data_IF_054605913624
#
_entry.id   IF_054605913624
#
_cell.length_a   1.000
_cell.length_b   1.000
_cell.length_c   1.000
_cell.angle_alpha   90.00
_cell.angle_beta   90.00
_cell.angle_gamma   90.00
#
_symmetry.space_group_name_H-M   'P 1'
#
loop_
_entity.id
_entity.type
_entity.pdbx_description
1 polymer ?
#
# COMPACT_ATOMS: atom_id res chain seq x y z
N UNK A 1 51.36 -32.34 31.82
CA UNK A 1 51.87 -31.43 31.85
C UNK A 1 51.57 -30.24 31.85
N UNK A 2 52.36 -28.99 31.93
CA UNK A 2 51.85 -27.83 31.58
C UNK A 2 52.78 -26.80 30.75
N UNK A 3 52.40 -25.84 30.25
CA UNK A 3 53.32 -25.34 28.68
C UNK A 3 53.32 -24.16 28.97
N UNK A 4 53.61 -23.20 28.57
CA UNK A 4 53.59 -21.71 28.85
C UNK A 4 54.03 -21.86 27.30
N UNK A 5 53.61 -20.57 26.72
CA UNK A 5 53.71 -19.98 25.36
C UNK A 5 54.45 -18.93 25.63
N UNK A 6 55.64 -19.04 24.41
CA UNK A 6 57.24 -18.47 24.58
C UNK A 6 56.81 -17.24 23.63
N UNK A 7 55.99 -17.41 22.48
CA UNK A 7 55.57 -16.32 21.23
C UNK A 7 54.00 -16.52 21.43
N UNK A 8 53.52 -15.74 20.62
CA UNK A 8 52.18 -15.78 20.21
C UNK A 8 52.00 -16.86 19.07
N UNK A 9 50.74 -18.26 19.70
CA UNK A 9 50.72 -18.44 18.90
C UNK A 9 49.30 -19.15 18.40
N UNK A 10 48.75 -19.98 17.27
CA UNK A 10 47.57 -20.54 17.21
C UNK A 10 47.41 -21.67 17.30
N UNK A 11 46.54 -22.53 17.98
CA UNK A 11 46.85 -23.84 17.85
C UNK A 11 45.48 -24.24 18.34
N UNK A 12 45.09 -25.84 18.97
CA UNK A 12 43.90 -26.69 19.44
C UNK A 12 43.47 -26.08 20.25
N UNK A 13 43.60 -25.17 21.10
CA UNK A 13 43.15 -24.60 22.05
C UNK A 13 43.24 -22.74 22.00
N UNK A 14 42.64 -22.62 20.70
CA UNK A 14 42.68 -21.15 20.45
C UNK A 14 44.08 -20.32 20.14
N UNK A 15 43.72 -18.99 20.04
CA UNK A 15 44.94 -18.34 20.35
C UNK A 15 44.91 -17.78 21.62
N UNK A 16 46.71 -18.34 21.89
CA UNK A 16 47.66 -18.06 22.72
C UNK A 16 48.49 -17.31 22.96
N UNK A 17 48.50 -16.54 23.63
CA UNK A 17 49.78 -14.94 23.60
C UNK A 17 50.73 -15.72 25.02
N UNK A 18 51.81 -14.96 24.34
CA UNK A 18 53.20 -14.94 24.50
C UNK A 18 53.10 -15.12 26.60
N UNK A 19 53.50 -16.32 27.35
CA UNK A 19 53.50 -15.95 28.92
C UNK A 19 52.09 -16.42 29.46
N UNK A 20 51.15 -17.11 28.87
CA UNK A 20 49.84 -17.67 28.90
C UNK A 20 50.00 -19.23 29.50
N UNK A 21 49.69 -19.98 30.44
CA UNK A 21 49.85 -21.45 30.46
C UNK A 21 48.67 -21.96 30.06
N UNK A 22 49.46 -23.22 29.32
CA UNK A 22 48.34 -24.36 28.95
C UNK A 22 48.56 -25.36 30.22
N UNK A 23 47.11 -25.54 30.92
CA UNK A 23 47.36 -26.57 32.06
C UNK A 23 46.79 -27.95 32.07
N UNK A 24 47.40 -29.34 32.67
CA UNK A 24 46.67 -30.14 32.14
C UNK A 24 46.92 -31.32 30.92
N UNK A 25 47.85 -30.69 30.39
CA UNK A 25 48.24 -30.88 28.89
C UNK A 25 48.29 -32.52 29.12
N UNK A 26 48.09 -33.62 27.61
CA UNK A 26 48.60 -34.79 27.18
C UNK A 26 50.02 -34.92 26.94
N UNK A 27 50.73 -35.56 27.89
CA UNK A 27 51.99 -36.13 26.88
C UNK A 27 52.41 -35.86 26.04
N UNK A 28 52.12 -36.43 25.10
CA UNK A 28 52.02 -36.91 23.89
C UNK A 28 51.68 -35.46 22.75
N UNK A 29 50.76 -34.71 23.14
CA UNK A 29 50.54 -33.42 22.63
C UNK A 29 51.47 -32.63 23.42
N UNK A 30 52.12 -32.01 24.24
CA UNK A 30 52.91 -31.53 25.12
C UNK A 30 54.32 -31.47 24.52
N UNK A 31 54.76 -33.11 24.50
CA UNK A 31 56.14 -33.23 23.00
C UNK A 31 55.45 -32.40 21.84
N UNK A 32 54.83 -32.98 21.12
CA UNK A 32 54.42 -31.78 20.03
C UNK A 32 54.66 -30.32 20.03
N UNK A 33 53.94 -29.81 21.24
CA UNK A 33 53.98 -28.15 21.20
C UNK A 33 55.86 -28.26 21.82
N UNK A 34 56.09 -28.47 22.22
CA UNK A 34 57.77 -28.34 22.46
C UNK A 34 58.47 -28.29 21.25
N UNK A 35 58.63 -29.67 20.40
CA UNK A 35 58.97 -28.91 19.28
C UNK A 35 58.92 -28.60 18.62
N UNK A 36 57.32 -27.78 18.59
CA UNK A 36 57.11 -26.69 17.65
C UNK A 36 58.20 -25.30 18.28
N UNK A 37 58.90 -24.97 19.01
CA UNK A 37 59.34 -23.61 19.82
C UNK A 37 58.48 -23.07 20.16
N UNK A 38 57.10 -23.09 20.23
CA UNK A 38 56.40 -22.16 20.29
C UNK A 38 56.10 -22.26 21.91
N UNK A 39 56.49 -23.30 22.21
CA UNK A 39 56.42 -23.38 24.07
C UNK A 39 57.42 -23.47 24.69
N UNK A 40 57.31 -23.30 26.27
CA UNK A 40 58.42 -24.16 26.69
C UNK A 40 57.75 -25.07 27.87
N UNK A 41 57.86 -26.01 28.92
CA UNK A 41 57.34 -26.21 30.12
C UNK A 41 57.37 -25.11 31.06
N UNK A 42 56.11 -25.15 31.75
CA UNK A 42 56.11 -24.04 32.82
C UNK A 42 56.52 -24.47 33.73
N UNK A 43 57.29 -23.94 34.86
CA UNK A 43 57.92 -24.33 36.01
C UNK A 43 56.57 -23.90 37.30
N UNK A 44 56.78 -24.58 38.14
CA UNK A 44 55.72 -23.70 39.35
C UNK A 44 55.47 -22.98 39.79
N UNK A 45 57.09 -21.50 39.37
CA UNK A 45 56.87 -20.27 39.66
C UNK A 45 56.01 -19.75 38.92
N UNK A 46 56.18 -20.23 37.45
CA UNK A 46 55.11 -19.58 36.64
C UNK A 46 54.00 -19.52 36.93
N UNK A 47 53.68 -20.85 37.24
CA UNK A 47 51.87 -21.39 37.21
C UNK A 47 51.31 -19.99 38.55
N UNK A 48 52.63 -20.16 39.42
CA UNK A 48 52.27 -19.25 40.44
C UNK A 48 51.97 -17.86 40.03
N UNK A 49 53.18 -17.14 39.58
CA UNK A 49 52.76 -15.84 38.74
C UNK A 49 51.54 -15.36 37.73
N UNK A 50 51.75 -16.60 36.89
CA UNK A 50 50.23 -16.70 36.39
C UNK A 50 48.85 -16.62 37.37
N UNK A 51 48.32 -16.88 38.27
CA UNK A 51 47.62 -17.25 39.12
C UNK A 51 47.49 -15.96 39.66
N UNK A 52 48.55 -14.72 39.87
CA UNK A 52 48.17 -13.83 40.47
C UNK A 52 48.43 -12.66 39.14
N UNK A 53 48.29 -12.85 37.87
CA UNK A 53 48.27 -12.00 36.58
C UNK A 53 46.42 -11.74 36.57
N UNK A 54 46.37 -10.58 36.04
CA UNK A 54 44.83 -10.50 35.92
C UNK A 54 44.41 -10.49 34.05
N UNK A 55 45.07 -10.59 33.44
CA UNK A 55 45.41 -10.38 31.76
C UNK A 55 45.88 -11.76 31.28
N UNK A 56 47.07 -12.90 31.69
CA UNK A 56 47.36 -13.46 30.57
C UNK A 56 47.45 -14.79 31.56
N UNK A 57 46.32 -15.16 32.38
CA UNK A 57 45.81 -16.49 33.54
C UNK A 57 46.39 -17.96 32.96
N UNK A 58 46.20 -18.78 33.40
CA UNK A 58 46.40 -20.03 33.03
C UNK A 58 44.52 -20.60 32.33
N UNK A 59 44.75 -21.26 31.42
CA UNK A 59 43.88 -22.08 30.22
C UNK A 59 43.98 -23.23 30.56
N UNK A 60 43.08 -23.68 30.96
CA UNK A 60 42.36 -25.00 31.39
C UNK A 60 42.13 -25.97 30.23
N UNK A 61 43.11 -26.65 29.19
CA UNK A 61 42.67 -27.18 28.23
C UNK A 61 41.38 -28.46 28.25
N UNK A 62 41.23 -29.18 29.45
CA UNK A 62 40.25 -29.88 29.55
C UNK A 62 38.71 -29.13 29.52
N UNK A 63 38.73 -28.03 30.18
CA UNK A 63 37.51 -27.46 29.60
C UNK A 63 37.54 -26.50 28.30
N UNK A 64 38.99 -26.32 27.69
CA UNK A 64 38.60 -25.55 26.19
C UNK A 64 38.20 -26.85 25.45
N UNK A 65 38.57 -27.87 25.75
CA UNK A 65 38.06 -29.20 24.89
C UNK A 65 36.89 -29.26 24.93
N UNK A 66 36.05 -29.25 25.96
CA UNK A 66 34.91 -29.00 26.53
C UNK A 66 34.10 -27.98 25.70
N UNK A 67 34.41 -27.04 25.84
CA UNK A 67 33.79 -25.77 25.73
C UNK A 67 33.72 -25.49 23.66
N UNK A 68 34.20 -26.32 23.58
CA UNK A 68 34.53 -26.43 22.28
C UNK A 68 33.36 -27.28 21.30
N UNK A 69 32.26 -28.24 22.35
CA UNK A 69 31.27 -28.42 22.12
C UNK A 69 30.11 -27.55 22.47
N UNK A 70 30.41 -26.11 22.62
CA UNK A 70 29.40 -25.19 22.80
C UNK A 70 29.12 -24.53 21.58
N UNK A 71 29.28 -24.77 20.15
CA UNK A 71 28.62 -24.10 19.03
C UNK A 71 27.79 -24.30 18.03
N UNK A 72 26.73 -25.46 18.65
CA UNK A 72 25.35 -25.67 18.36
C UNK A 72 24.34 -25.00 18.60
N UNK A 73 24.54 -24.07 19.63
CA UNK A 73 23.21 -22.89 20.16
C UNK A 73 22.62 -22.18 18.83
N UNK A 74 23.85 -22.16 17.89
CA UNK A 74 22.75 -21.26 16.66
C UNK A 74 22.35 -21.62 15.41
N UNK A 75 22.24 -22.91 15.42
CA UNK A 75 21.91 -23.61 13.89
C UNK A 75 20.23 -24.15 14.23
N UNK A 76 20.15 -24.42 15.10
CA UNK A 76 19.02 -24.65 15.52
C UNK A 76 17.95 -23.42 15.93
N UNK A 77 18.75 -22.52 16.06
CA UNK A 77 17.70 -21.17 16.69
C UNK A 77 17.64 -20.13 14.93
N UNK A 78 18.57 -20.15 14.18
CA UNK A 78 18.34 -19.77 13.18
C UNK A 78 18.11 -20.61 11.88
N UNK A 79 17.58 -22.24 12.05
CA UNK A 79 16.45 -22.88 11.35
C UNK A 79 15.27 -22.20 11.63
N UNK A 80 14.88 -22.28 12.94
CA UNK A 80 13.51 -21.60 13.37
C UNK A 80 13.21 -20.35 12.67
N UNK A 81 14.16 -19.48 12.84
CA UNK A 81 13.98 -17.92 12.41
C UNK A 81 13.55 -18.29 11.12
N UNK A 82 14.28 -19.17 10.38
CA UNK A 82 14.11 -18.80 8.88
C UNK A 82 12.26 -19.58 8.59
N UNK A 83 12.11 -20.73 9.38
CA UNK A 83 10.89 -21.11 9.12
C UNK A 83 9.76 -19.89 9.59
N UNK A 84 10.02 -19.26 10.65
CA UNK A 84 9.24 -18.66 11.04
C UNK A 84 9.12 -17.29 9.79
N UNK A 85 10.09 -17.06 9.49
CA UNK A 85 10.10 -15.80 8.28
C UNK A 85 9.31 -16.72 6.97
N UNK A 86 10.23 -17.80 6.93
CA UNK A 86 8.97 -18.40 6.04
C UNK A 86 7.18 -18.08 5.81
N UNK A 87 7.53 -18.35 7.04
CA UNK A 87 5.60 -18.82 7.06
C UNK A 87 4.92 -17.69 7.41
N UNK A 88 6.04 -16.28 8.08
CA UNK A 88 5.42 -14.91 7.64
C UNK A 88 5.06 -14.32 6.39
N UNK A 89 6.08 -14.55 5.56
CA UNK A 89 6.31 -13.98 4.05
C UNK A 89 5.08 -14.76 3.35
N UNK A 90 4.76 -16.17 3.39
CA UNK A 90 3.88 -16.98 3.12
C UNK A 90 1.98 -16.28 3.59
N UNK A 91 2.07 -15.95 4.89
CA UNK A 91 0.90 -15.18 5.52
C UNK A 91 0.75 -13.68 4.66
N UNK A 92 2.10 -13.44 4.39
CA UNK A 92 1.73 -11.59 4.18
C UNK A 92 1.49 -11.69 2.58
N UNK A 93 2.12 -12.60 1.48
CA UNK A 93 1.57 -13.41 0.73
C UNK A 93 0.16 -13.10 0.19
N UNK A 94 -0.53 -14.63 1.02
CA UNK A 94 -2.04 -14.42 0.90
C UNK A 94 -2.60 -13.28 1.11
N UNK A 95 -2.22 -12.71 2.12
CA UNK A 95 -3.15 -11.35 2.39
C UNK A 95 -3.03 -10.34 1.30
N UNK A 96 -1.46 -9.83 0.85
CA UNK A 96 -1.70 -9.41 -0.41
C UNK A 96 -2.35 -10.19 -1.85
N UNK A 97 -2.68 -11.34 -1.92
CA UNK A 97 -3.66 -11.45 -3.00
C UNK A 97 -4.91 -11.52 -2.83
N UNK A 98 -5.19 -11.33 -1.21
CA UNK A 98 -6.63 -11.12 -1.34
C UNK A 98 -6.88 -10.04 -1.11
N UNK A 99 -5.86 -9.01 -1.16
CA UNK A 99 -6.61 -7.20 -1.56
C UNK A 99 -6.08 -7.06 -2.40
N UNK A 100 -5.44 -7.66 -3.67
CA UNK A 100 -5.29 -7.25 -5.09
C UNK A 100 -6.71 -8.01 -5.44
N UNK A 101 -7.44 -9.01 -5.12
CA UNK A 101 -8.30 -9.54 -5.70
C UNK A 101 -9.48 -8.29 -5.49
N UNK A 102 -9.57 -8.20 -4.26
CA UNK A 102 -10.87 -7.25 -3.52
C UNK A 102 -10.35 -5.87 -4.31
N UNK A 103 -9.09 -5.40 -4.81
CA UNK A 103 -9.02 -4.20 -5.56
C UNK A 103 -9.53 -4.39 -6.64
N UNK A 104 -9.44 -5.38 -7.57
CA UNK A 104 -10.16 -5.75 -8.66
C UNK A 104 -11.52 -5.56 -9.10
N UNK A 105 -12.15 -6.28 -7.76
CA UNK A 105 -13.50 -6.18 -7.62
C UNK A 105 -14.06 -5.14 -7.50
N UNK A 106 -13.53 -4.11 -6.53
CA UNK A 106 -14.09 -2.68 -6.54
C UNK A 106 -13.81 -1.85 -7.48
N UNK A 107 -12.73 -2.08 -8.87
CA UNK A 107 -12.38 -1.74 -9.29
C UNK A 107 -13.74 -1.78 -10.51
N UNK A 108 -14.27 -2.72 -10.71
CA UNK A 108 -14.90 -3.27 -11.52
C UNK A 108 -16.14 -2.65 -11.39
N UNK A 109 -16.63 -3.25 -9.81
CA UNK A 109 -18.23 -2.52 -9.65
C UNK A 109 -18.12 -0.81 -9.39
N UNK A 110 -17.00 0.02 -9.68
CA UNK A 110 -16.78 1.09 -9.61
C UNK A 110 -17.05 1.65 -11.14
N UNK A 111 -16.15 1.08 -12.41
CA UNK A 111 -16.62 1.01 -13.68
C UNK A 111 -17.71 0.58 -13.83
N UNK A 112 -18.55 0.13 -13.58
CA UNK A 112 -20.01 -0.68 -13.56
C UNK A 112 -20.98 0.76 -13.17
N UNK A 113 -20.73 1.54 -11.85
CA UNK A 113 -21.24 2.77 -11.73
C UNK A 113 -21.25 3.87 -11.94
N UNK A 114 -20.23 4.16 -12.84
CA UNK A 114 -19.85 4.81 -13.37
C UNK A 114 -20.87 5.76 -14.56
N UNK A 115 -20.43 3.78 -15.63
CA UNK A 115 -20.86 3.59 -16.42
C UNK A 115 -22.75 3.93 -16.62
N UNK A 116 -23.30 3.12 -15.38
CA UNK A 116 -24.93 3.91 -15.52
C UNK A 116 -24.75 5.62 -14.62
N UNK A 117 -24.11 5.75 -14.25
CA UNK A 117 -24.30 7.18 -14.07
C UNK A 117 -24.25 8.09 -14.86
N UNK A 118 -23.10 7.55 -16.11
CA UNK A 118 -23.38 8.55 -17.44
C UNK A 118 -24.48 8.18 -17.94
N UNK A 119 -24.66 6.98 -18.47
CA UNK A 119 -26.25 6.67 -18.74
C UNK A 119 -27.28 7.21 -18.84
N UNK A 120 -27.38 7.25 -17.21
CA UNK A 120 -28.60 8.31 -16.49
C UNK A 120 -28.54 9.86 -16.57
N UNK A 121 -27.12 10.30 -16.81
CA UNK A 121 -26.93 11.51 -17.16
C UNK A 121 -27.59 11.58 -18.15
N UNK A 122 -26.85 11.21 -19.52
CA UNK A 122 -27.65 11.49 -21.00
C UNK A 122 -28.69 11.32 -21.29
N UNK A 123 -29.70 10.22 -20.66
CA UNK A 123 -31.40 9.84 -20.46
C UNK A 123 -31.71 11.38 -19.69
N UNK A 124 -31.05 12.24 -18.87
CA UNK A 124 -31.72 13.06 -17.97
C UNK A 124 -31.61 14.28 -19.01
N UNK A 125 -30.23 14.44 -19.51
CA UNK A 125 -30.10 15.72 -20.72
C UNK A 125 -31.27 15.24 -22.06
N UNK A 126 -31.38 14.41 -22.53
CA UNK A 126 -32.35 13.71 -23.95
C UNK A 126 -34.01 14.40 -22.88
N UNK A 127 -34.63 13.84 -22.11
CA UNK A 127 -35.48 14.34 -21.30
C UNK A 127 -35.59 15.46 -21.31
N UNK A 128 -34.61 16.22 -20.44
CA UNK A 128 -35.11 18.01 -20.80
C UNK A 128 -35.00 18.24 -22.11
N UNK A 129 -34.29 18.25 -22.87
CA UNK A 129 -34.23 18.64 -24.62
C UNK A 129 -35.64 18.34 -24.77
N UNK A 130 -36.03 17.23 -24.78
CA UNK A 130 -37.48 17.14 -25.05
C UNK A 130 -38.76 17.73 -24.25
N UNK A 131 -38.99 18.04 -22.93
CA UNK A 131 -39.47 18.39 -22.07
C UNK A 131 -39.58 20.09 -22.85
N UNK A 132 -37.90 20.60 -22.92
CA UNK A 132 -37.87 22.22 -23.67
C UNK A 132 -38.77 22.82 -24.86
N UNK A 133 -38.60 21.12 -25.71
CA UNK A 133 -39.29 21.44 -27.27
C UNK A 133 -40.43 21.04 -27.01
N UNK A 134 -41.00 20.79 -26.35
CA UNK A 134 -42.40 20.61 -26.05
C UNK A 134 -43.11 21.73 -25.33
N UNK A 135 -42.45 22.58 -24.26
CA UNK A 135 -42.94 23.76 -23.49
C UNK A 135 -43.20 24.65 -24.49
N UNK A 136 -41.54 24.74 -25.47
CA UNK A 136 -41.59 25.85 -26.36
C UNK A 136 -42.71 25.36 -27.68
N UNK A 137 -43.04 24.17 -27.78
CA UNK A 137 -44.33 24.35 -28.98
C UNK A 137 -45.47 24.27 -28.41
N UNK A 138 -46.07 24.08 -26.98
CA UNK A 138 -47.01 24.37 -26.45
C UNK A 138 -47.20 26.08 -25.96
N UNK A 139 -46.09 26.90 -26.36
CA UNK A 139 -46.31 28.17 -25.72
C UNK A 139 -46.30 29.10 -27.20
N UNK A 140 -45.84 28.66 -28.31
CA UNK A 140 -45.99 28.95 -29.26
C UNK A 140 -47.81 28.48 -29.61
N UNK A 141 -47.85 27.53 -29.49
CA UNK A 141 -49.46 27.24 -29.92
C UNK A 141 -50.37 27.82 -29.31
N UNK A 142 -50.20 28.59 -27.46
CA UNK A 142 -50.50 29.25 -27.17
C UNK A 142 -50.92 30.74 -27.59
N UNK A 143 -49.40 31.46 -27.95
CA UNK A 143 -49.24 32.64 -28.28
C UNK A 143 -50.26 32.67 -29.95
N UNK A 144 -49.96 31.74 -30.68
CA UNK A 144 -51.32 31.88 -32.17
C UNK A 144 -52.37 31.56 -31.88
N UNK A 145 -53.00 31.33 -30.73
CA UNK A 145 -54.40 31.15 -30.28
C UNK A 145 -54.79 32.45 -29.84
N UNK A 146 -53.99 33.18 -28.57
CA UNK A 146 -54.36 34.36 -28.57
C UNK A 146 -54.50 35.34 -29.83
N UNK A 147 -53.33 35.55 -30.33
CA UNK A 147 -53.61 36.37 -31.28
C UNK A 147 -54.70 36.22 -32.38
N UNK A 148 -55.19 34.57 -32.47
CA UNK A 148 -56.54 34.12 -33.40
C UNK A 148 -57.82 35.26 -32.56
N UNK A 149 -58.12 34.99 -31.40
CA UNK A 149 -58.48 35.56 -30.49
C UNK A 149 -58.62 36.73 -30.73
N UNK A 150 -57.39 37.32 -30.05
CA UNK A 150 -57.47 38.86 -30.73
C UNK A 150 -57.87 39.61 -31.92
N UNK A 151 -57.73 39.41 -33.08
CA UNK A 151 -58.59 39.23 -34.15
C UNK A 151 -59.77 39.25 -34.05
N UNK A 152 -60.44 38.33 -33.63
CA UNK A 152 -61.93 37.78 -33.68
C UNK A 152 -62.53 38.74 -32.89
N UNK A 153 -61.97 39.04 -31.63
CA UNK A 153 -62.32 40.25 -30.69
C UNK A 153 -62.67 41.73 -31.33
N UNK A 154 -61.59 41.94 -32.57
CA UNK A 154 -61.50 42.96 -33.53
C UNK A 154 -62.63 43.07 -33.87
N UNK A 155 -62.73 42.05 -34.51
CA UNK A 155 -63.94 42.06 -35.84
C UNK A 155 -65.00 42.00 -35.22
N UNK A 156 -65.62 41.57 -33.86
CA UNK A 156 -66.54 41.59 -33.07
C UNK A 156 -66.55 43.01 -32.73
N UNK A 157 -65.48 43.97 -32.30
CA UNK A 157 -65.66 45.23 -32.14
C UNK A 157 -66.12 46.21 -32.95
N UNK A 158 -65.36 45.88 -34.25
CA UNK A 158 -66.23 46.73 -35.61
C UNK A 158 -67.48 46.78 -35.72
N UNK A 159 -67.98 47.78 -35.44
CA UNK A 159 -69.07 48.29 -35.07
C UNK A 159 -70.05 47.79 -36.11
N UNK A 160 -71.40 47.96 -35.90
CA UNK A 160 -72.61 47.73 -36.68
C UNK A 160 -72.65 49.01 -37.71
N UNK A 161 -71.44 50.08 -38.16
CA UNK A 161 -71.55 50.95 -39.00
C UNK A 161 -71.43 50.93 -40.27
N UNK A 162 -72.04 49.08 -40.56
CA UNK A 162 -72.91 49.04 -42.09
C UNK A 162 -74.07 49.45 -41.64
N UNK A 163 -75.19 49.56 -40.52
CA UNK A 163 -76.28 49.69 -40.29
C UNK A 163 -77.15 51.25 -40.33
N UNK A 164 -76.37 52.05 -40.83
CA UNK A 164 -77.09 53.43 -40.66
C UNK A 164 -76.95 54.69 -41.80
N UNK A 165 -75.92 53.99 -43.51
CA UNK A 165 -76.08 54.61 -43.95
C UNK A 165 -76.74 53.75 -45.50
N UNK A 166 -77.56 53.54 -45.56
CA UNK A 166 -78.49 53.19 -46.57
C UNK A 166 -79.87 53.53 -46.59
N UNK A 167 -80.72 54.35 -45.66
CA UNK A 167 -82.01 54.67 -45.44
C UNK A 167 -82.57 56.00 -45.57
N UNK A 168 -81.45 56.74 -45.98
CA UNK A 168 -81.57 58.58 -46.18
C UNK A 168 -81.28 58.89 -47.30
N UNK A 169 -81.53 58.62 -48.37
CA UNK A 169 -81.18 59.03 -49.85
C UNK A 169 -82.42 58.90 -50.80
N UNK A 170 -83.31 58.28 -49.94
CA UNK A 170 -84.70 58.11 -51.19
C UNK A 170 -85.79 59.29 -51.18
N UNK A 171 -85.83 60.07 -50.51
CA UNK A 171 -86.82 61.06 -50.21
C UNK A 171 -86.42 62.48 -50.24
N UNK A 172 -86.21 62.44 -51.72
CA UNK A 172 -86.52 64.07 -52.15
C UNK A 172 -87.72 63.23 -53.31
N UNK A 173 -88.67 63.81 -53.18
CA UNK A 173 -90.22 63.54 -53.87
C UNK A 173 -90.18 64.22 -55.10
N UNK A 174 -90.66 64.00 -55.94
CA UNK A 174 -91.32 64.64 -57.30
C UNK A 174 -92.45 65.55 -56.41
N UNK A 175 -92.73 66.80 -56.64
CA UNK A 175 -93.88 67.93 -56.16
C UNK A 175 -93.46 69.31 -57.39
N UNK A 176 -94.04 69.57 -58.14
CA UNK A 176 -95.33 69.54 -58.77
C UNK A 176 -95.30 70.51 -59.94
N UNK A 177 -95.74 70.42 -61.22
CA UNK A 177 -96.57 71.43 -62.29
C UNK A 177 -95.22 72.62 -62.59
#
# INVERSE_FOLDING_TARGET
MHLIAIRGSYGDFGRVRKGQILKDMDKSLAEKLLASGAYAEASEQDIKDAKGRKELGILDVKKIAAARKGDTADIDTLLAEIEAGERALTASKAETETAVRELADFKTGAETKLADANKATEDAKAELAAYKSETEGQIKAAADEIAGLKAAIADLQKPASQSETTENDKSKGKSEK
#
